data_IF_252406993859
#
_entry.id   IF_252406993859
#
_cell.length_a   1.000
_cell.length_b   1.000
_cell.length_c   1.000
_cell.angle_alpha   90.00
_cell.angle_beta   90.00
_cell.angle_gamma   90.00
#
_symmetry.space_group_name_H-M   'P 1'
#
loop_
_entity.id
_entity.type
_entity.pdbx_description
1 polymer ?
#
# COMPACT_ATOMS: atom_id res chain seq x y z
N UNK A 1 58.82 -21.98 -0.06
CA UNK A 1 58.87 -20.98 -0.34
C UNK A 1 56.99 -20.81 -0.15
N UNK A 2 56.05 -20.19 0.98
CA UNK A 2 54.88 -21.30 0.81
C UNK A 2 54.09 -19.91 0.13
N UNK A 3 53.27 -19.83 -0.73
CA UNK A 3 52.21 -19.45 -1.26
C UNK A 3 50.94 -19.39 -0.18
N UNK A 4 51.10 -18.07 0.36
CA UNK A 4 49.74 -17.85 0.77
C UNK A 4 48.47 -17.20 0.14
N UNK A 5 47.62 -18.15 -0.05
CA UNK A 5 46.15 -17.84 -0.66
C UNK A 5 45.71 -16.19 -0.50
N UNK A 6 45.75 -15.55 -1.63
CA UNK A 6 45.36 -13.98 -1.39
C UNK A 6 43.32 -14.29 -1.31
N UNK A 7 42.55 -14.08 -0.36
CA UNK A 7 41.18 -14.26 -0.28
C UNK A 7 40.74 -12.64 -1.20
N UNK A 8 40.09 -13.02 -2.10
CA UNK A 8 39.43 -11.95 -2.59
C UNK A 8 38.08 -11.57 -2.31
N UNK A 9 38.44 -10.94 -1.66
CA UNK A 9 36.57 -10.64 -1.07
C UNK A 9 35.37 -9.68 -2.25
N UNK A 10 34.85 -10.04 -3.11
CA UNK A 10 33.77 -9.98 -3.90
C UNK A 10 33.04 -9.15 -3.05
N UNK A 11 32.33 -7.73 -3.48
CA UNK A 11 31.26 -7.16 -2.55
C UNK A 11 30.12 -7.91 -2.83
N UNK A 12 29.63 -9.01 -2.02
CA UNK A 12 28.34 -9.64 -1.79
C UNK A 12 27.44 -8.46 -2.64
N UNK A 13 26.80 -7.94 -3.67
CA UNK A 13 25.52 -7.49 -4.02
C UNK A 13 24.49 -8.07 -3.23
N UNK A 14 24.04 -7.43 -2.46
CA UNK A 14 23.01 -7.75 -1.31
C UNK A 14 21.76 -7.33 -2.13
N UNK A 15 21.19 -8.33 -2.78
CA UNK A 15 20.09 -8.60 -3.03
C UNK A 15 18.71 -8.84 -1.69
N UNK A 16 19.09 -6.87 -1.43
CA UNK A 16 17.42 -6.89 -0.78
C UNK A 16 16.74 -7.26 -1.08
N UNK A 17 15.88 -8.26 -0.66
CA UNK A 17 14.75 -9.37 -0.74
C UNK A 17 13.74 -8.24 -1.41
N UNK A 18 13.67 -8.09 -2.69
CA UNK A 18 12.50 -7.18 -3.44
C UNK A 18 11.21 -7.72 -2.40
N UNK A 19 11.07 -7.01 -1.39
CA UNK A 19 9.53 -7.38 -0.76
C UNK A 19 8.51 -7.03 -2.35
N UNK A 20 7.62 -7.87 -2.81
CA UNK A 20 7.46 -8.08 -4.28
C UNK A 20 6.25 -6.56 -4.13
N UNK A 21 6.84 -5.84 -4.55
CA UNK A 21 6.31 -4.66 -4.69
C UNK A 21 4.80 -4.64 -5.66
N UNK A 22 4.45 -5.09 -5.93
CA UNK A 22 3.44 -5.56 -7.04
C UNK A 22 2.24 -6.39 -6.70
N UNK A 23 2.49 -6.52 -5.38
CA UNK A 23 1.34 -6.78 -4.39
C UNK A 23 0.75 -5.55 -3.11
N UNK A 24 -0.44 -6.00 -2.61
CA UNK A 24 -0.98 -5.00 -1.55
C UNK A 24 0.13 -5.86 -0.68
N UNK A 25 0.78 -5.17 0.44
CA UNK A 25 1.67 -5.21 1.62
C UNK A 25 0.98 -5.60 2.86
N UNK A 26 -0.50 -5.16 2.48
CA UNK A 26 -1.57 -5.38 3.87
C UNK A 26 -2.70 -6.25 3.08
N UNK A 27 -3.16 -7.19 4.25
CA UNK A 27 -4.56 -8.07 3.73
C UNK A 27 -5.64 -7.11 4.01
N UNK A 28 -6.90 -7.39 3.37
CA UNK A 28 -7.72 -6.37 2.84
C UNK A 28 -9.01 -6.44 4.19
N UNK A 29 -8.66 -7.45 5.18
CA UNK A 29 -9.55 -7.82 6.63
C UNK A 29 -8.62 -7.70 7.46
N UNK A 30 -7.51 -6.95 7.68
CA UNK A 30 -6.63 -6.91 8.76
C UNK A 30 -6.52 -5.63 9.76
N UNK A 31 -8.31 -5.64 10.19
CA UNK A 31 -9.03 -4.30 10.57
C UNK A 31 -9.04 -5.00 11.87
N UNK A 32 -8.67 -5.62 12.68
CA UNK A 32 -8.46 -6.49 13.89
C UNK A 32 -6.46 -5.82 14.34
N UNK A 33 -5.51 -6.25 13.47
CA UNK A 33 -4.36 -5.68 13.72
C UNK A 33 -3.80 -4.00 13.51
N UNK A 34 -4.60 -3.15 12.88
CA UNK A 34 -4.72 -2.09 13.12
C UNK A 34 -6.07 -1.37 13.87
N UNK A 35 -6.90 -1.63 14.66
CA UNK A 35 -8.30 -1.24 15.40
C UNK A 35 -8.39 0.03 15.43
N UNK A 36 -7.17 0.97 15.89
CA UNK A 36 -7.81 2.19 15.69
C UNK A 36 -7.89 3.20 14.22
N UNK A 37 -7.76 2.62 13.17
CA UNK A 37 -7.93 3.02 11.51
C UNK A 37 -9.43 2.17 11.30
N UNK A 38 -9.52 0.80 11.99
CA UNK A 38 -11.12 0.34 11.88
C UNK A 38 -12.18 1.15 12.58
N UNK A 39 -11.85 1.36 13.97
CA UNK A 39 -12.81 2.49 14.95
C UNK A 39 -12.96 3.71 14.33
N UNK A 40 -11.46 4.74 13.43
CA UNK A 40 -11.79 6.06 13.26
C UNK A 40 -12.54 5.52 11.53
N UNK A 41 -12.26 4.64 10.85
CA UNK A 41 -13.11 4.58 9.75
C UNK A 41 -14.57 4.32 9.86
N UNK A 42 -15.11 3.69 10.98
CA UNK A 42 -16.52 3.48 11.05
C UNK A 42 -16.86 4.40 11.78
N UNK A 43 -16.25 5.42 12.53
CA UNK A 43 -16.73 6.68 13.59
C UNK A 43 -16.77 7.80 12.49
N UNK A 44 -15.50 7.17 11.35
CA UNK A 44 -15.53 9.05 10.85
C UNK A 44 -15.58 8.58 9.57
N UNK A 45 -15.72 8.02 8.60
CA UNK A 45 -15.22 7.33 7.15
C UNK A 45 -14.97 8.61 6.45
N UNK A 46 -15.62 9.55 6.27
CA UNK A 46 -15.21 10.58 5.74
C UNK A 46 -14.03 10.90 5.77
N UNK A 47 -13.40 11.72 6.94
CA UNK A 47 -12.28 11.84 7.66
C UNK A 47 -11.12 10.63 7.08
N UNK A 48 -11.35 9.73 7.39
CA UNK A 48 -10.63 8.61 6.73
C UNK A 48 -10.10 8.74 5.16
N UNK A 49 -10.95 9.00 4.60
CA UNK A 49 -11.26 9.14 2.80
C UNK A 49 -10.68 10.15 2.42
N UNK A 50 -11.01 11.75 2.90
CA UNK A 50 -10.09 12.91 2.83
C UNK A 50 -8.19 12.40 3.03
N UNK A 51 -7.60 11.43 4.21
CA UNK A 51 -6.48 11.35 4.70
C UNK A 51 -6.23 10.51 3.28
N UNK A 52 -6.25 9.48 2.80
CA UNK A 52 -6.12 8.76 1.68
C UNK A 52 -6.64 9.65 0.64
N UNK A 53 -7.06 10.01 0.54
CA UNK A 53 -7.80 11.07 -1.62
C UNK A 53 -6.16 12.00 -0.93
N UNK A 54 -5.98 13.08 -0.09
CA UNK A 54 -4.48 13.78 0.22
C UNK A 54 -3.74 13.08 0.11
N UNK A 55 -3.05 11.95 0.58
CA UNK A 55 -2.06 11.03 0.41
C UNK A 55 -1.80 10.75 -1.21
N UNK A 56 -2.69 10.59 -2.00
CA UNK A 56 -3.12 10.38 -3.26
C UNK A 56 -3.70 11.45 -4.00
N UNK A 57 -3.33 12.86 -4.14
CA UNK A 57 -2.92 14.37 -3.90
C UNK A 57 -4.80 14.53 -4.89
N UNK A 58 -5.89 14.02 -4.39
CA UNK A 58 -7.16 13.87 -4.77
C UNK A 58 -7.99 14.76 -3.73
N UNK A 59 -8.94 15.31 -4.29
CA UNK A 59 -10.05 16.43 -3.23
C UNK A 59 -10.67 15.34 -2.55
N UNK A 60 -10.83 16.01 -0.88
CA UNK A 60 -11.93 14.68 0.25
C UNK A 60 -12.99 14.45 -0.53
N UNK A 61 -13.16 15.33 -1.35
CA UNK A 61 -15.05 14.89 -1.80
C UNK A 61 -15.27 13.78 -2.85
N UNK A 62 -13.39 13.25 -3.51
CA UNK A 62 -13.25 12.33 -4.45
C UNK A 62 -14.09 10.75 -3.56
N UNK A 63 -14.40 10.57 -1.61
CA UNK A 63 -14.48 9.70 -1.69
C UNK A 63 -13.84 8.42 -1.66
N UNK A 64 -14.26 7.59 -0.88
CA UNK A 64 -13.83 5.72 -1.06
C UNK A 64 -14.90 5.33 -2.70
N UNK A 65 -14.02 5.55 -3.40
CA UNK A 65 -14.66 5.07 -4.89
C UNK A 65 -14.17 3.15 -5.25
N UNK A 66 -14.22 2.93 -5.87
CA UNK A 66 -14.12 2.04 -6.88
C UNK A 66 -12.41 1.92 -7.75
N UNK A 67 -12.81 3.36 -8.05
CA UNK A 67 -11.79 4.19 -9.12
C UNK A 67 -10.70 4.89 -8.15
N UNK A 68 -10.97 4.65 -6.66
CA UNK A 68 -9.47 5.12 -5.67
C UNK A 68 -8.58 3.90 -6.12
N UNK A 69 -8.99 3.03 -5.41
CA UNK A 69 -8.66 1.63 -5.25
C UNK A 69 -8.07 1.25 -6.53
N UNK A 70 -9.04 1.12 -7.85
CA UNK A 70 -8.42 1.16 -9.25
C UNK A 70 -6.91 1.84 -9.41
N UNK A 71 -7.08 3.04 -9.48
CA UNK A 71 -5.95 3.93 -9.78
C UNK A 71 -4.74 3.57 -8.79
N UNK A 72 -4.92 3.16 -7.54
CA UNK A 72 -3.89 2.97 -6.44
C UNK A 72 -3.14 1.62 -7.15
N UNK A 73 -3.96 0.65 -7.38
CA UNK A 73 -3.68 -0.74 -8.13
C UNK A 73 -2.77 -0.30 -9.26
N UNK A 74 -3.59 0.61 -10.27
CA UNK A 74 -2.72 0.78 -11.47
C UNK A 74 -0.93 1.19 -11.31
N UNK A 75 -1.02 2.29 -10.05
CA UNK A 75 0.33 3.09 -10.02
C UNK A 75 1.06 1.95 -9.19
N UNK A 76 0.80 0.89 -8.67
CA UNK A 76 1.65 -0.17 -8.12
C UNK A 76 1.90 -1.47 -8.80
N UNK A 77 1.10 -1.31 -9.70
CA UNK A 77 1.17 -2.82 -10.39
C UNK A 77 0.43 -4.06 -9.88
N UNK A 78 -0.35 -3.59 -8.89
CA UNK A 78 -1.29 -4.35 -8.23
C UNK A 78 -2.36 -5.84 -9.18
N UNK A 79 -2.05 -6.66 -9.00
CA UNK A 79 -2.30 -7.76 -10.36
C UNK A 79 -3.99 -8.05 -9.71
N UNK A 80 -5.01 -7.92 -10.26
CA UNK A 80 -6.58 -7.73 -10.20
C UNK A 80 -7.45 -7.19 -11.06
N UNK A 81 -8.71 -7.29 -10.84
CA UNK A 81 -9.79 -6.93 -11.30
C UNK A 81 -10.43 -5.55 -11.26
N UNK A 82 -10.94 -5.03 -12.00
CA UNK A 82 -12.67 -3.88 -11.35
C UNK A 82 -13.26 -4.42 -10.82
N UNK A 83 -13.53 -5.95 -11.57
CA UNK A 83 -14.69 -6.84 -11.15
C UNK A 83 -14.77 -6.82 -9.07
N UNK A 84 -13.23 -7.21 -9.15
CA UNK A 84 -12.64 -7.78 -7.70
C UNK A 84 -13.32 -6.39 -6.80
N UNK A 85 -12.42 -5.53 -7.49
CA UNK A 85 -12.52 -3.88 -6.67
C UNK A 85 -14.24 -3.39 -6.43
N UNK A 86 -14.91 -3.56 -7.10
CA UNK A 86 -16.32 -3.63 -6.98
C UNK A 86 -16.78 -4.41 -5.90
N UNK A 87 -16.73 -5.49 -5.65
CA UNK A 87 -16.93 -6.65 -4.84
C UNK A 87 -16.83 -6.56 -3.48
N UNK A 88 -15.42 -5.59 -3.62
CA UNK A 88 -14.75 -5.68 -1.92
C UNK A 88 -15.36 -4.17 -2.08
N UNK A 89 -15.50 -3.09 -2.53
CA UNK A 89 -15.85 -2.15 -2.15
C UNK A 89 -17.52 -1.87 -1.63
N UNK A 90 -18.20 -3.15 -2.26
CA UNK A 90 -19.27 -3.77 -2.25
C UNK A 90 -19.48 -4.24 -0.71
N UNK A 91 -19.01 -5.12 -0.51
CA UNK A 91 -18.75 -5.74 0.63
C UNK A 91 -18.24 -5.14 1.82
N UNK A 92 -17.48 -4.41 1.74
CA UNK A 92 -16.90 -3.56 2.39
C UNK A 92 -15.82 -2.67 2.66
N UNK A 93 -16.86 -1.31 1.86
CA UNK A 93 -16.37 -0.07 1.76
C UNK A 93 -14.76 0.25 2.52
N UNK A 94 -15.31 0.40 3.95
CA UNK A 94 -14.25 0.57 5.10
C UNK A 94 -12.93 -0.09 4.82
N UNK A 95 -12.78 -1.30 4.98
CA UNK A 95 -12.09 -2.58 4.96
C UNK A 95 -11.25 -2.12 3.59
N UNK A 96 -11.73 -1.91 3.03
CA UNK A 96 -11.03 -1.24 1.49
C UNK A 96 -10.26 0.02 1.78
N UNK A 97 -10.87 0.85 2.36
CA UNK A 97 -10.28 2.06 2.58
C UNK A 97 -8.92 2.01 3.64
N UNK A 98 -9.45 1.21 4.44
CA UNK A 98 -8.57 0.82 5.29
C UNK A 98 -6.92 0.33 4.53
N UNK A 99 -7.29 -0.78 4.19
CA UNK A 99 -6.10 -1.48 3.22
C UNK A 99 -4.96 -0.58 2.64
N UNK A 100 -5.61 0.42 1.76
CA UNK A 100 -5.32 1.45 0.99
C UNK A 100 -4.50 2.18 2.43
N UNK A 101 -5.24 3.01 2.85
CA UNK A 101 -4.22 3.42 3.90
C UNK A 101 -3.15 2.68 5.07
N UNK A 102 -3.13 1.50 4.82
CA UNK A 102 -2.18 1.01 5.77
C UNK A 102 -1.12 0.86 4.76
N UNK A 103 -1.03 0.42 3.18
CA UNK A 103 -0.24 0.27 2.54
C UNK A 103 -0.05 1.43 2.11
N UNK A 104 -0.61 2.81 2.09
CA UNK A 104 0.35 4.07 1.83
C UNK A 104 1.64 4.69 2.88
N UNK A 105 0.72 3.44 4.05
CA UNK A 105 1.87 4.09 5.41
C UNK A 105 3.31 2.84 5.39
N UNK A 106 2.63 1.63 5.49
CA UNK A 106 3.66 0.58 4.69
C UNK A 106 5.10 1.40 3.39
N UNK A 107 4.45 1.80 2.53
CA UNK A 107 5.25 2.46 1.45
C UNK A 107 5.76 3.80 1.77
N UNK A 108 5.24 4.28 2.45
CA UNK A 108 6.21 5.61 3.23
C UNK A 108 7.38 5.13 4.72
N UNK A 109 6.91 3.97 4.97
CA UNK A 109 8.15 3.29 5.78
C UNK A 109 9.56 3.08 4.85
N UNK A 110 8.51 2.33 3.87
CA UNK A 110 9.85 1.60 2.80
C UNK A 110 10.57 2.67 2.02
N UNK A 111 9.85 4.04 2.41
CA UNK A 111 10.69 5.10 1.61
C UNK A 111 9.96 4.64 -0.44
N UNK A 112 8.85 4.02 -0.41
CA UNK A 112 8.82 3.48 -1.34
C UNK A 112 7.58 4.58 -2.07
N UNK A 113 6.89 5.25 -0.97
CA UNK A 113 5.57 5.77 -1.67
C UNK A 113 5.63 7.24 -2.71
N UNK A 114 5.19 7.54 -3.77
CA UNK A 114 5.47 8.24 -4.74
C UNK A 114 4.16 8.91 -4.69
N UNK A 115 4.34 10.09 -3.92
CA UNK A 115 3.19 11.29 -3.88
C UNK A 115 3.18 11.59 -5.21
N UNK A 116 1.79 11.68 -5.33
CA UNK A 116 1.65 11.90 -7.04
C UNK A 116 1.78 13.76 -7.13
N UNK A 117 2.31 14.07 -7.80
CA UNK A 117 2.57 15.73 -7.78
C UNK A 117 1.95 15.61 -9.19
N UNK A 118 0.86 16.44 -8.94
CA UNK A 118 0.44 16.60 -10.27
C UNK A 118 1.23 18.50 -10.60
#
# INVERSE_FOLDING_TARGET
>A
MNAVPVVVTQPQMVIAAQTNRDYWLTDLCDCCSDCGVCFCGLFCFPCLACQVASAMNECCCCGPTVTMRAVYRTKYNIPGSICEDTCIVGCCPVCSLCQIQRDIKKRKELGVFQRTSS
#
